data_IF_154447301612
#
_entry.id   IF_154447301612
#
_cell.length_a   1.000
_cell.length_b   1.000
_cell.length_c   1.000
_cell.angle_alpha   90.00
_cell.angle_beta   90.00
_cell.angle_gamma   90.00
#
_symmetry.space_group_name_H-M   'P 1'
#
loop_
_entity.id
_entity.type
_entity.pdbx_description
1 polymer ?
#
# COMPACT_ATOMS: atom_id res chain seq x y z
N UNK A 1 -16.76 14.53 -7.02
CA UNK A 1 -16.37 13.01 -7.54
C UNK A 1 -17.85 12.20 -7.55
N UNK A 2 -17.70 11.69 -8.40
CA UNK A 2 -18.85 10.71 -8.74
C UNK A 2 -18.65 9.59 -8.38
N UNK A 3 -19.26 8.65 -7.89
CA UNK A 3 -19.28 7.10 -6.74
C UNK A 3 -18.93 6.38 -7.49
N UNK A 4 -18.68 6.67 -8.82
CA UNK A 4 -17.93 5.62 -10.07
C UNK A 4 -16.73 5.62 -9.80
N UNK A 5 -16.09 6.94 -9.47
CA UNK A 5 -14.46 7.30 -9.28
C UNK A 5 -14.06 6.59 -8.33
N UNK A 6 -14.86 6.26 -7.20
CA UNK A 6 -14.42 5.46 -5.62
C UNK A 6 -14.25 4.20 -5.80
N UNK A 7 -15.52 3.77 -6.79
CA UNK A 7 -15.65 2.36 -6.88
C UNK A 7 -14.50 1.72 -7.94
N UNK A 8 -13.90 1.93 -8.92
CA UNK A 8 -12.86 2.20 -9.71
C UNK A 8 -11.62 1.56 -8.73
N UNK A 9 -11.24 2.82 -7.76
CA UNK A 9 -10.39 2.92 -6.87
C UNK A 9 -10.54 1.56 -5.80
N UNK A 10 -11.66 1.02 -5.57
CA UNK A 10 -12.10 0.12 -4.44
C UNK A 10 -11.41 -0.90 -5.30
N UNK A 11 -11.78 -1.21 -5.73
CA UNK A 11 -11.82 -2.61 -7.27
C UNK A 11 -10.26 -2.61 -7.65
N UNK A 12 -9.53 -1.81 -8.13
CA UNK A 12 -8.33 -1.71 -8.26
C UNK A 12 -7.07 -1.88 -7.20
N UNK A 13 -7.67 -1.72 -5.61
CA UNK A 13 -7.02 -2.02 -4.66
C UNK A 13 -6.93 -3.54 -4.40
N UNK A 14 -8.44 -4.15 -4.34
CA UNK A 14 -8.85 -5.45 -3.93
C UNK A 14 -8.50 -6.24 -5.34
N UNK A 15 -8.34 -5.79 -6.13
CA UNK A 15 -7.73 -7.24 -7.36
C UNK A 15 -6.19 -6.96 -7.24
N UNK A 16 -5.67 -5.94 -7.15
CA UNK A 16 -3.94 -5.97 -6.94
C UNK A 16 -4.11 -6.74 -5.45
N UNK A 17 -4.40 -6.15 -4.05
CA UNK A 17 -3.96 -7.20 -3.21
C UNK A 17 -4.39 -8.73 -3.15
N UNK A 18 -5.12 -9.00 -4.46
CA UNK A 18 -5.65 -10.56 -4.60
C UNK A 18 -4.39 -10.84 -4.90
N UNK A 19 -3.77 -10.29 -6.54
CA UNK A 19 -2.42 -10.32 -6.87
C UNK A 19 -1.15 -10.40 -5.91
N UNK A 20 -1.41 -9.60 -4.84
CA UNK A 20 -0.03 -9.82 -3.96
C UNK A 20 -0.36 -11.11 -3.01
N UNK A 21 -1.09 -11.65 -2.70
CA UNK A 21 -1.32 -12.79 -2.29
C UNK A 21 -0.67 -13.95 -2.88
N UNK A 22 -1.57 -14.22 -3.88
CA UNK A 22 -0.74 -14.88 -4.83
C UNK A 22 0.79 -15.12 -5.00
N UNK A 23 1.72 -13.76 -5.56
CA UNK A 23 2.81 -13.68 -5.59
C UNK A 23 3.58 -14.07 -4.15
N UNK A 24 3.04 -12.99 -3.19
CA UNK A 24 4.06 -13.62 -2.12
C UNK A 24 4.20 -15.33 -1.84
N UNK A 25 2.96 -16.21 -1.87
CA UNK A 25 3.17 -17.23 -1.19
C UNK A 25 4.35 -17.94 -2.88
N UNK A 26 5.01 -17.63 -3.51
CA UNK A 26 5.98 -17.98 -3.95
C UNK A 26 7.14 -17.46 -3.99
N UNK A 27 7.27 -16.15 -3.42
CA UNK A 27 8.46 -15.35 -2.70
C UNK A 27 8.68 -15.56 -1.46
N UNK A 28 7.85 -15.95 -0.41
CA UNK A 28 8.34 -16.78 0.86
C UNK A 28 9.39 -17.41 0.75
N UNK A 29 9.48 -18.39 -0.19
CA UNK A 29 11.10 -18.95 -0.14
C UNK A 29 12.36 -18.72 -0.81
N UNK A 30 11.85 -17.33 -1.27
CA UNK A 30 13.20 -16.53 -1.87
C UNK A 30 13.49 -15.45 -0.49
N UNK A 31 12.93 -15.35 0.89
CA UNK A 31 12.61 -14.52 1.78
C UNK A 31 12.45 -12.83 0.99
N UNK A 32 11.27 -13.22 0.21
CA UNK A 32 11.06 -11.82 -0.39
C UNK A 32 9.19 -11.49 0.07
N UNK A 33 9.25 -10.64 0.15
CA UNK A 33 7.33 -10.01 0.38
C UNK A 33 7.61 -8.69 -0.51
N UNK A 34 6.46 -8.90 -1.15
CA UNK A 34 5.51 -7.51 -2.03
C UNK A 34 4.47 -7.38 -1.10
N UNK A 35 4.49 -5.81 -1.28
CA UNK A 35 3.31 -4.66 -0.55
C UNK A 35 2.08 -4.37 -1.90
N UNK A 36 2.39 -4.70 -2.62
CA UNK A 36 1.62 -4.21 -3.95
C UNK A 36 0.14 -3.55 -3.51
N UNK A 37 -0.56 -4.22 -2.95
CA UNK A 37 -1.89 -3.57 -2.64
C UNK A 37 -1.77 -2.28 -2.13
N UNK A 38 -0.74 -2.83 -0.49
CA UNK A 38 -0.56 -1.55 0.25
C UNK A 38 0.19 -0.26 -0.45
N UNK A 39 1.03 -0.67 -1.80
CA UNK A 39 1.91 0.41 -2.63
C UNK A 39 0.90 1.22 -3.48
N UNK A 40 -0.06 0.28 -3.82
CA UNK A 40 -1.27 0.85 -5.05
C UNK A 40 -2.59 1.77 -3.99
N UNK A 41 -2.42 0.79 -2.61
CA UNK A 41 -3.28 2.32 -1.94
C UNK A 41 -2.97 3.77 -1.50
N UNK A 42 -1.62 3.33 -1.30
CA UNK A 42 -0.42 4.84 -0.96
C UNK A 42 -0.64 5.61 -1.90
N UNK A 43 -0.17 4.95 -3.52
CA UNK A 43 -0.10 6.00 -4.57
C UNK A 43 -1.59 6.91 -4.85
N UNK A 44 -2.48 5.78 -4.51
CA UNK A 44 -4.21 7.14 -4.64
C UNK A 44 -4.16 7.65 -3.49
N UNK A 45 -4.08 7.40 -2.35
CA UNK A 45 -4.16 8.33 -1.16
C UNK A 45 -3.14 9.75 -1.57
N UNK A 46 -1.77 9.71 -2.13
CA UNK A 46 -1.34 10.55 -2.39
C UNK A 46 -1.26 11.45 -4.17
N UNK A 47 -1.65 10.63 -4.83
CA UNK A 47 -2.22 11.65 -5.72
C UNK A 47 -3.59 11.98 -6.46
N UNK A 48 -4.83 11.30 -4.84
CA UNK A 48 -5.96 12.40 -5.09
C UNK A 48 -6.46 12.47 -3.41
N UNK A 49 -5.79 13.36 -2.69
CA UNK A 49 -5.65 13.41 -1.36
C UNK A 49 -7.28 14.20 -0.87
N UNK A 50 -8.11 14.55 -1.52
CA UNK A 50 -9.07 15.02 -1.28
C UNK A 50 -10.54 14.07 -1.20
N UNK A 51 -9.84 13.07 -1.51
CA UNK A 51 -11.14 11.98 -2.39
C UNK A 51 -10.51 10.64 -1.10
N UNK A 52 -9.22 10.60 -0.83
CA UNK A 52 -9.22 9.07 0.11
C UNK A 52 -8.96 9.67 1.58
N UNK A 53 -10.16 9.86 2.69
CA UNK A 53 -10.31 10.53 4.24
C UNK A 53 -10.10 8.96 4.97
N UNK A 54 -9.14 9.68 6.07
CA UNK A 54 -8.68 8.29 6.95
C UNK A 54 -10.15 7.29 7.41
N UNK A 55 -11.44 8.20 7.40
CA UNK A 55 -12.80 7.14 7.40
C UNK A 55 -12.61 5.93 6.07
N UNK A 56 -12.53 6.67 4.96
CA UNK A 56 -12.85 5.67 3.78
C UNK A 56 -11.48 4.99 3.96
N UNK A 57 -9.88 5.16 4.09
CA UNK A 57 -8.87 4.19 4.23
C UNK A 57 -9.30 3.04 5.75
N UNK A 58 -10.23 3.15 6.77
CA UNK A 58 -10.32 2.22 7.45
C UNK A 58 -11.57 1.68 6.93
N UNK A 59 -12.54 1.46 6.08
CA UNK A 59 -13.25 1.13 5.47
C UNK A 59 -12.52 -0.07 4.58
N UNK A 60 -11.61 0.72 3.81
CA UNK A 60 -10.89 -0.24 2.85
C UNK A 60 -9.65 -1.32 3.72
N UNK A 61 -9.69 -0.68 5.03
CA UNK A 61 -8.29 -1.51 5.87
C UNK A 61 -9.40 -2.77 6.27
N UNK A 62 -10.59 -2.54 6.67
CA UNK A 62 -11.68 -3.75 7.12
C UNK A 62 -12.12 -4.50 5.82
N UNK A 63 -12.17 -4.30 5.07
CA UNK A 63 -12.27 -5.10 3.64
C UNK A 63 -11.72 -6.07 3.11
N UNK A 64 -10.35 -5.52 3.36
CA UNK A 64 -8.79 -6.00 3.11
C UNK A 64 -8.75 -7.18 4.17
N UNK A 65 -8.88 -7.12 5.51
CA UNK A 65 -8.73 -7.82 6.66
C UNK A 65 -9.77 -9.36 6.66
N UNK A 66 -11.07 -8.60 5.89
CA UNK A 66 -11.93 -9.87 5.47
C UNK A 66 -11.67 -10.93 4.36
N UNK A 67 -10.94 -10.31 3.11
CA UNK A 67 -10.43 -11.15 2.30
C UNK A 67 -9.21 -11.42 2.34
N UNK A 68 -8.21 -11.30 3.34
CA UNK A 68 -7.11 -11.85 3.69
C UNK A 68 -7.03 -13.09 4.90
N UNK A 69 -8.51 -12.85 5.60
CA UNK A 69 -8.65 -13.61 7.17
C UNK A 69 -7.34 -13.10 7.80
N UNK A 70 -7.03 -12.01 7.75
CA UNK A 70 -6.12 -11.42 9.16
C UNK A 70 -6.86 -10.78 10.18
N UNK A 71 -6.00 -11.06 11.09
CA UNK A 71 -7.58 -10.38 12.58
C UNK A 71 -7.90 -8.70 12.46
N UNK A 72 -8.86 -8.80 12.65
CA UNK A 72 -10.02 -7.56 12.26
C UNK A 72 -9.27 -6.45 12.92
N UNK A 73 -9.24 -5.68 11.95
CA UNK A 73 -8.64 -4.42 12.28
C UNK A 73 -7.09 -4.06 12.09
N UNK A 74 -6.61 -4.90 11.68
CA UNK A 74 -5.44 -4.59 11.61
C UNK A 74 -4.68 -4.22 10.23
N UNK A 75 -5.39 -4.75 9.20
CA UNK A 75 -5.39 -3.00 8.45
C UNK A 75 -6.23 -2.42 8.22
N UNK A 76 -7.31 -2.02 8.86
CA UNK A 76 -7.62 -1.30 8.98
C UNK A 76 -7.13 0.08 9.89
N UNK A 77 -5.91 -0.45 10.62
CA UNK A 77 -5.41 0.62 11.62
C UNK A 77 -4.22 1.10 10.85
N UNK A 78 -3.33 0.36 10.00
CA UNK A 78 -2.32 0.39 9.01
C UNK A 78 -3.02 1.55 8.04
N UNK A 79 -3.67 1.26 7.10
CA UNK A 79 -4.16 1.84 6.15
C UNK A 79 -4.87 3.25 6.67
N UNK A 80 -5.35 3.23 7.78
CA UNK A 80 -5.66 4.21 8.43
C UNK A 80 -4.87 5.44 8.74
N UNK A 81 -3.96 4.85 9.64
CA UNK A 81 -2.31 5.21 10.10
C UNK A 81 -1.60 6.23 9.01
N UNK A 82 -1.26 5.41 7.62
CA UNK A 82 -0.79 5.53 6.49
C UNK A 82 -1.50 6.43 5.75
N UNK A 83 -2.62 6.77 5.51
CA UNK A 83 -3.29 7.89 5.24
C UNK A 83 -3.40 9.06 5.74
N UNK A 84 -3.13 9.14 7.27
CA UNK A 84 -3.32 10.12 8.09
C UNK A 84 -1.97 10.91 8.02
N UNK A 85 -0.76 9.84 8.00
CA UNK A 85 0.50 10.52 7.37
C UNK A 85 0.92 11.16 6.02
N UNK A 86 0.68 10.24 5.31
CA UNK A 86 0.22 11.37 3.87
C UNK A 86 -0.25 12.17 3.83
N UNK A 87 -1.40 12.91 4.40
CA UNK A 87 -2.07 13.93 4.64
C UNK A 87 -1.74 15.01 4.86
N UNK A 88 -0.59 14.53 6.35
CA UNK A 88 0.04 15.67 7.04
C UNK A 88 1.27 15.93 6.22
N UNK A 89 1.62 15.37 5.60
CA UNK A 89 2.89 15.66 4.85
C UNK A 89 2.66 15.96 3.18
N UNK A 90 1.49 16.19 2.97
CA UNK A 90 0.99 16.74 1.45
C UNK A 90 1.56 17.05 0.94
N UNK A 91 2.26 18.77 1.29
CA UNK A 91 2.68 19.83 0.86
C UNK A 91 4.15 19.51 0.87
N UNK A 92 4.69 18.77 1.92
CA UNK A 92 6.33 18.74 1.39
C UNK A 92 6.35 17.87 0.57
N UNK A 93 5.55 16.50 0.09
CA UNK A 93 5.48 15.65 -0.97
C UNK A 93 5.68 16.36 -2.55
N UNK A 94 5.10 17.68 -2.41
CA UNK A 94 5.34 18.07 -3.63
C UNK A 94 6.62 18.74 -3.66
N UNK A 95 7.38 19.62 -2.85
CA UNK A 95 8.59 19.65 -2.92
C UNK A 95 9.97 18.63 -2.87
N UNK A 96 9.37 17.69 -2.62
CA UNK A 96 10.91 16.58 -2.44
C UNK A 96 10.75 16.00 -4.28
N UNK A 97 12.18 14.97 -3.64
CA UNK A 97 12.84 14.86 -5.27
C UNK A 97 11.60 13.53 -5.27
N UNK A 98 11.93 12.61 -6.55
CA UNK A 98 10.94 11.65 -6.98
C UNK A 98 11.65 10.40 -6.05
N UNK A 99 13.02 10.64 -5.55
CA UNK A 99 13.82 9.37 -4.79
C UNK A 99 13.66 9.61 -3.65
N UNK A 100 13.79 10.74 -2.78
CA UNK A 100 13.16 11.04 -1.28
C UNK A 100 11.66 10.50 -1.42
N UNK A 101 10.72 10.66 -2.36
CA UNK A 101 9.10 10.16 -2.23
C UNK A 101 9.58 8.79 -2.80
N UNK A 102 10.23 7.84 -3.18
CA UNK A 102 10.48 6.61 -3.21
C UNK A 102 11.02 5.68 -1.76
N UNK A 103 11.71 6.34 -1.22
CA UNK A 103 12.38 5.99 -0.15
C UNK A 103 11.29 6.11 0.92
N UNK A 104 10.40 6.79 0.87
CA UNK A 104 9.67 7.17 2.39
C UNK A 104 8.38 5.90 1.68
N UNK A 105 8.05 5.71 0.72
CA UNK A 105 7.36 4.99 0.34
C UNK A 105 7.79 3.63 0.94
N UNK A 106 8.67 3.33 0.61
CA UNK A 106 9.34 1.81 0.61
C UNK A 106 9.81 1.69 2.08
N UNK A 107 9.84 2.49 3.20
CA UNK A 107 9.89 2.69 4.43
C UNK A 107 8.98 2.40 4.73
N UNK A 108 7.66 3.15 4.42
CA UNK A 108 6.11 2.88 4.45
C UNK A 108 5.79 1.69 4.83
N UNK A 109 6.19 1.09 3.29
CA UNK A 109 5.51 -0.51 3.21
C UNK A 109 6.72 -1.84 3.75
N UNK A 110 7.52 -0.99 4.35
CA UNK A 110 8.39 -1.81 5.27
C UNK A 110 7.76 -2.09 6.69
N UNK A 111 7.39 -0.68 7.16
CA UNK A 111 6.53 -0.86 8.16
C UNK A 111 5.31 -1.95 8.39
N UNK A 112 4.77 -1.44 7.44
CA UNK A 112 3.30 -2.09 7.41
C UNK A 112 3.58 -3.64 6.55
N UNK A 113 4.43 -4.04 6.78
CA UNK A 113 4.83 -5.58 6.54
C UNK A 113 5.62 -5.74 7.99
N UNK A 114 6.09 -5.39 8.50
CA UNK A 114 6.48 -5.45 9.88
C UNK A 114 5.44 -5.77 11.08
N UNK A 115 4.81 -4.73 10.96
CA UNK A 115 3.24 -5.25 11.70
C UNK A 115 2.93 -6.03 11.17
N UNK A 116 2.67 -6.88 10.10
CA UNK A 116 1.73 -7.99 9.87
C UNK A 116 2.65 -9.17 10.00
N UNK A 117 3.83 -9.12 9.98
CA UNK A 117 4.50 -10.44 10.37
C UNK A 117 4.61 -10.70 12.18
N UNK A 118 4.64 -9.35 12.42
CA UNK A 118 4.69 -9.57 14.22
C UNK A 118 3.55 -9.76 14.42
N UNK A 119 2.50 -9.29 13.63
CA UNK A 119 1.03 -10.31 14.52
C UNK A 119 0.49 -11.42 14.03
N UNK A 120 0.71 -11.52 12.51
CA UNK A 120 0.60 -12.96 11.70
C UNK A 120 1.69 -14.04 11.60
N UNK A 121 2.75 -13.74 11.36
CA UNK A 121 3.69 -14.72 11.57
C UNK A 121 5.07 -14.65 12.76
N UNK A 122 4.41 -14.78 13.86
CA UNK A 122 5.28 -14.53 14.93
C UNK A 122 6.23 -15.74 15.18
N UNK A 123 5.71 -16.79 14.26
CA UNK A 123 7.05 -18.14 14.77
C UNK A 123 8.15 -18.17 13.33
N UNK A 124 7.64 -17.49 12.28
CA UNK A 124 8.55 -17.14 10.90
C UNK A 124 8.86 -16.12 11.03
N UNK A 125 9.40 -14.98 11.81
CA UNK A 125 9.42 -13.91 12.13
C UNK A 125 10.83 -13.78 11.64
N UNK A 126 11.06 -13.26 10.27
CA UNK A 126 12.51 -12.92 9.52
C UNK A 126 13.17 -11.71 9.42
N UNK A 127 13.85 -11.10 10.19
CA UNK A 127 14.28 -9.85 10.13
C UNK A 127 15.09 -9.44 8.36
N UNK A 128 15.42 -10.71 8.05
CA UNK A 128 16.03 -10.34 6.72
C UNK A 128 15.23 -10.31 5.34
N UNK A 129 13.90 -10.84 5.34
CA UNK A 129 12.71 -10.56 4.81
C UNK A 129 12.45 -9.13 5.00
N UNK A 130 12.23 -8.58 5.78
CA UNK A 130 12.08 -7.42 6.13
C UNK A 130 13.06 -5.94 5.37
N UNK A 131 14.24 -6.67 5.52
CA UNK A 131 15.17 -6.06 5.17
C UNK A 131 15.55 -5.51 3.54
N UNK A 132 15.55 -6.53 3.08
CA UNK A 132 15.18 -7.09 1.25
C UNK A 132 13.91 -6.93 0.70
N UNK A 133 12.61 -7.09 1.45
CA UNK A 133 11.57 -6.71 0.83
C UNK A 133 11.87 -4.74 0.66
N UNK A 134 12.70 -4.07 1.60
CA UNK A 134 12.76 -2.83 1.57
C UNK A 134 12.80 -2.09 0.12
N UNK A 135 14.12 -2.97 -0.67
CA UNK A 135 14.61 -2.49 -1.50
C UNK A 135 13.88 -3.01 -2.62
N UNK A 136 13.41 -4.24 -2.42
CA UNK A 136 12.05 -5.02 -3.49
C UNK A 136 10.93 -3.72 -3.94
N UNK A 137 10.41 -3.33 -2.26
CA UNK A 137 9.48 -2.74 -2.79
C UNK A 137 9.32 -1.07 -3.01
N UNK A 138 11.17 -0.39 -2.65
CA UNK A 138 11.44 0.48 -3.55
C UNK A 138 11.40 0.41 -4.94
N UNK A 139 11.67 -0.68 -5.51
CA UNK A 139 11.62 -0.95 -6.84
C UNK A 139 10.32 -0.76 -7.51
N UNK A 140 9.55 -1.54 -6.81
CA UNK A 140 7.89 -1.42 -7.14
C UNK A 140 7.07 -0.33 -7.23
N UNK A 141 7.74 0.53 -5.95
CA UNK A 141 6.88 1.92 -5.95
C UNK A 141 7.04 2.42 -7.20
N UNK A 142 8.36 2.51 -7.77
CA UNK A 142 8.64 3.21 -9.39
C UNK A 142 7.61 2.97 -10.11
N UNK A 143 7.19 1.24 -10.57
CA UNK A 143 6.78 0.41 -11.15
C UNK A 143 5.31 0.88 -11.09
N UNK A 144 4.80 1.06 -9.99
CA UNK A 144 3.66 1.28 -9.41
C UNK A 144 3.41 2.51 -9.88
N UNK A 145 4.09 3.90 -9.47
CA UNK A 145 4.06 5.24 -10.09
C UNK A 145 3.56 5.51 -11.58
N UNK A 146 4.74 4.52 -12.45
CA UNK A 146 4.66 5.14 -13.74
C UNK A 146 3.15 4.23 -14.21
N UNK A 147 3.06 2.98 -13.53
CA UNK A 147 2.14 2.41 -14.05
C UNK A 147 0.24 2.93 -14.09
N UNK A 148 0.61 3.71 -12.65
CA UNK A 148 -1.06 3.88 -12.08
C UNK A 148 -0.97 5.82 -12.40
N UNK A 149 0.34 6.53 -12.81
CA UNK A 149 -0.04 7.87 -13.37
C UNK A 149 -0.36 7.32 -14.58
N UNK A 150 -0.03 6.68 -15.65
CA UNK A 150 -0.85 6.44 -17.01
C UNK A 150 -2.39 6.22 -16.74
N UNK A 151 -2.52 5.36 -16.15
CA UNK A 151 -4.07 4.69 -15.97
C UNK A 151 -4.89 5.93 -15.39
N UNK A 152 -4.61 6.92 -14.08
CA UNK A 152 -5.52 8.26 -13.78
C UNK A 152 -5.50 8.56 -15.15
N UNK A 153 -4.30 9.50 -16.01
CA UNK A 153 -4.84 10.07 -17.46
C UNK A 153 -5.78 9.97 -18.18
N UNK A 154 -5.83 8.14 -18.07
CA UNK A 154 -6.75 7.21 -19.01
C UNK A 154 -8.23 7.62 -18.19
N UNK A 155 -8.30 7.67 -16.71
CA UNK A 155 -9.62 7.13 -16.39
C UNK A 155 -10.16 8.59 -16.01
N UNK A 156 -9.58 9.11 -15.80
CA UNK A 156 -9.79 10.81 -14.78
C UNK A 156 -10.00 12.28 -15.61
N UNK A 157 -9.67 11.88 -16.60
CA UNK A 157 -9.92 12.80 -18.22
C UNK A 157 -11.60 13.37 -17.34
#
# INVERSE_FOLDING_TARGET
MTLNNLFKIFASIIFVNYLDSRINVFMIDYYLSFSLGFLVFCFWVFSLPNNIYALTSFIIGLTIDLITGSPFGLNALLFTASSFVIHTYRYSFRIFSFLQITIFFALLSTFYLGFINIFVNTANFSYLLIFFSFFLNGLTWILIYILMNKFKKRFYK
#
